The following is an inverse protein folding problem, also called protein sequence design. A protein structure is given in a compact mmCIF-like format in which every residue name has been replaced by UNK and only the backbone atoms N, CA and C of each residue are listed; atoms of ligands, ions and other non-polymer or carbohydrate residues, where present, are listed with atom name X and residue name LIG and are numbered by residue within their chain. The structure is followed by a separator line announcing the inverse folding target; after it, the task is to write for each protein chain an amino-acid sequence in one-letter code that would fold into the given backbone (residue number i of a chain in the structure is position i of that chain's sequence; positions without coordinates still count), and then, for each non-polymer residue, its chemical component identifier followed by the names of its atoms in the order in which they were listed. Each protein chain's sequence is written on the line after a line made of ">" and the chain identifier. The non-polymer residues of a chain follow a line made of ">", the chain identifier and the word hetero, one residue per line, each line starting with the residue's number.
data_IF_763236330497
#
_entry.id   IF_763236330497
#
_cell.length_a   1.000
_cell.length_b   1.000
_cell.length_c   1.000
_cell.angle_alpha   90.00
_cell.angle_beta   90.00
_cell.angle_gamma   90.00
#
_symmetry.space_group_name_H-M   'P 1'
#
loop_
_entity.id
_entity.type
_entity.pdbx_description
1 polymer ?
#
# COMPACT_ATOMS: atom_id res chain seq x y z
N UNK A 1 12.28 0.23 0.06
CA UNK A 1 13.66 -0.45 0.72
C UNK A 1 12.98 -1.43 1.89
N UNK A 2 12.22 -1.87 1.80
CA UNK A 2 11.94 -2.78 2.57
C UNK A 2 12.64 -3.93 3.20
N UNK A 3 13.41 -4.24 2.45
CA UNK A 3 14.25 -5.54 2.43
C UNK A 3 15.84 -5.16 2.97
N UNK A 4 16.23 -3.81 2.76
CA UNK A 4 17.41 -3.49 4.01
C UNK A 4 17.08 -3.07 5.23
N UNK A 5 15.59 -2.93 5.63
CA UNK A 5 15.03 -2.80 6.40
C UNK A 5 14.13 -4.15 7.39
N UNK A 6 14.52 -5.14 6.92
CA UNK A 6 13.96 -6.61 7.19
C UNK A 6 12.75 -6.57 6.97
N UNK A 7 11.94 -5.47 6.40
CA UNK A 7 10.02 -5.50 6.16
C UNK A 7 9.69 -6.82 5.46
N UNK A 8 9.19 -7.80 5.90
CA UNK A 8 8.33 -9.09 5.37
C UNK A 8 6.74 -8.69 5.42
N UNK A 9 6.11 -9.34 4.91
CA UNK A 9 4.67 -10.08 5.21
C UNK A 9 4.33 -10.66 6.50
N UNK A 10 5.86 -11.24 7.17
CA UNK A 10 5.68 -12.25 8.33
C UNK A 10 5.35 -11.30 9.92
N UNK A 11 6.17 -10.11 9.47
CA UNK A 11 6.81 -8.57 10.37
C UNK A 11 6.01 -7.62 10.20
N UNK A 12 5.33 -7.37 9.31
CA UNK A 12 5.08 -6.39 8.96
C UNK A 12 3.66 -5.35 8.23
N UNK A 13 3.14 -4.79 8.74
CA UNK A 13 1.37 -3.97 8.30
C UNK A 13 1.93 -3.02 7.64
N UNK A 14 1.25 -2.65 6.25
CA UNK A 14 1.19 -1.92 5.41
C UNK A 14 0.21 -0.73 5.48
N UNK A 15 0.70 0.84 5.85
CA UNK A 15 -0.81 1.68 5.38
C UNK A 15 -0.06 2.50 4.48
N UNK A 16 -1.49 2.45 3.36
CA UNK A 16 -1.22 3.34 2.19
C UNK A 16 -2.46 4.30 2.22
N UNK A 17 -1.58 5.46 2.07
CA UNK A 17 -2.54 6.67 1.82
C UNK A 17 -2.13 7.51 0.87
N UNK A 18 -3.10 8.21 0.34
CA UNK A 18 -2.31 9.23 -1.40
C UNK A 18 -3.43 8.75 -2.23
N UNK A 19 -2.83 9.08 -3.19
CA UNK A 19 -3.49 9.08 -4.97
C UNK A 19 -3.68 8.09 -5.23
N UNK A 20 -5.50 7.22 -5.26
CA UNK A 20 -5.69 6.22 -5.42
C UNK A 20 -4.59 5.22 -6.50
N UNK A 21 -4.27 5.84 -7.72
CA UNK A 21 -3.72 5.40 -8.83
C UNK A 21 -2.08 4.70 -8.12
N UNK A 22 -1.71 5.47 -7.09
CA UNK A 22 -0.58 4.94 -6.10
C UNK A 22 -0.60 3.42 -5.30
N UNK A 23 -2.06 4.11 -5.10
CA UNK A 23 -2.54 3.42 -3.70
C UNK A 23 -2.88 1.78 -4.52
N UNK A 24 -3.43 1.97 -5.67
CA UNK A 24 -3.65 0.73 -5.96
C UNK A 24 -1.93 0.27 -6.94
N UNK A 25 -1.35 0.74 -7.04
CA UNK A 25 0.05 0.34 -7.97
C UNK A 25 0.82 -0.52 -6.40
N UNK A 26 0.72 0.12 -5.72
CA UNK A 26 1.32 -0.63 -4.24
C UNK A 26 1.04 -1.74 -3.52
N UNK A 27 -0.36 -1.43 -3.95
CA UNK A 27 -1.08 -2.90 -3.64
C UNK A 27 -1.04 -4.07 -4.32
N UNK A 28 -0.86 -3.53 -5.80
CA UNK A 28 -0.12 -5.41 -6.60
C UNK A 28 1.03 -5.11 -5.92
N UNK A 29 2.11 -5.02 -5.74
CA UNK A 29 3.76 -4.53 -5.53
C UNK A 29 3.39 -5.73 -4.03
N UNK A 30 2.53 -5.46 -3.28
CA UNK A 30 2.91 -5.66 -1.45
C UNK A 30 2.00 -7.27 -1.82
N UNK A 31 1.18 -7.28 -3.22
CA UNK A 31 0.42 -8.69 -3.42
C UNK A 31 1.33 -9.99 -3.85
N UNK A 32 2.32 -9.54 -4.45
CA UNK A 32 3.63 -9.91 -5.37
C UNK A 32 4.39 -10.22 -4.23
N UNK A 33 4.77 -9.12 -3.20
CA UNK A 33 5.92 -10.17 -2.32
C UNK A 33 5.41 -10.38 -0.77
N UNK A 34 3.55 -10.83 -1.22
CA UNK A 34 3.02 -12.30 -0.19
C UNK A 34 2.80 -11.56 0.95
N UNK A 35 2.03 -10.19 1.08
CA UNK A 35 1.51 -9.78 2.02
C UNK A 35 -0.25 -10.01 2.17
N UNK A 36 -0.49 -10.67 2.88
CA UNK A 36 -2.17 -10.62 3.09
C UNK A 36 -2.69 -9.27 2.84
N UNK A 37 -4.19 -9.56 2.57
CA UNK A 37 -5.06 -8.65 2.38
C UNK A 37 -5.29 -7.73 3.23
N UNK A 38 -5.36 -8.13 4.06
CA UNK A 38 -5.56 -7.61 6.22
C UNK A 38 -4.44 -7.04 6.43
N UNK A 39 -3.17 -6.99 5.87
CA UNK A 39 -1.98 -6.18 5.94
C UNK A 39 -2.15 -4.97 5.41
N UNK A 40 -2.95 -4.79 4.26
CA UNK A 40 -2.58 -3.53 3.32
C UNK A 40 -3.75 -2.76 3.86
N UNK A 41 -3.87 -2.00 5.00
CA UNK A 41 -4.39 -0.76 5.31
C UNK A 41 -4.79 0.69 4.31
N UNK A 42 -5.58 0.81 3.80
CA UNK A 42 -5.81 1.91 3.22
C UNK A 42 -6.51 2.77 3.55
N UNK A 43 -6.02 4.31 3.48
CA UNK A 43 -6.75 5.27 3.96
C UNK A 43 -6.88 6.57 2.87
N UNK A 44 -7.83 6.25 2.00
CA UNK A 44 -7.85 7.20 0.81
C UNK A 44 -8.37 8.79 1.53
N UNK A 45 -7.44 9.75 2.30
CA UNK A 45 -7.73 11.14 2.80
C UNK A 45 -8.23 12.12 1.23
N UNK A 46 -7.40 11.63 0.39
CA UNK A 46 -7.81 12.52 -0.89
C UNK A 46 -9.30 12.28 -1.51
N UNK A 47 -9.78 13.85 -1.37
CA UNK A 47 -11.09 13.92 -1.65
C UNK A 47 -10.94 13.81 -2.93
N UNK A 48 -11.64 13.26 -3.65
CA UNK A 48 -12.59 13.49 -5.51
C UNK A 48 -12.13 14.65 -5.78
N UNK A 49 -11.16 15.23 -6.15
CA UNK A 49 -10.75 16.32 -6.05
C UNK A 49 -10.36 16.97 -7.37
N UNK A 50 -11.02 17.38 -8.71
CA UNK A 50 -10.96 18.02 -9.79
C UNK A 50 -10.82 17.08 -10.92
N UNK A 51 -12.14 16.66 -11.62
CA UNK A 51 -11.50 16.80 -12.95
C UNK A 51 -10.87 17.85 -13.79
N UNK A 52 -9.72 17.83 -14.67
CA UNK A 52 -9.12 18.18 -15.13
C UNK A 52 -9.52 18.25 -16.68
#
# INVERSE_FOLDING_TARGET
>A
QLDVHGLTAENTTIYLCGNPDMVSAVEGIATERGFAPEQVRKELYWPKGRNH
#
